data_IF_710528747921
#
_entry.id   IF_710528747921
#
_cell.length_a   1.000
_cell.length_b   1.000
_cell.length_c   1.000
_cell.angle_alpha   90.00
_cell.angle_beta   90.00
_cell.angle_gamma   90.00
#
_symmetry.space_group_name_H-M   'P 1'
#
loop_
_entity.id
_entity.type
_entity.pdbx_description
1 polymer ?
#
# COMPACT_ATOMS: atom_id res chain seq x y z
N UNK A 1 -14.63 16.49 -25.55
CA UNK A 1 -13.08 16.45 -26.77
C UNK A 1 -12.33 15.61 -25.91
N UNK A 2 -12.65 14.36 -26.54
CA UNK A 2 -11.64 13.29 -25.93
C UNK A 2 -9.86 13.53 -27.00
N UNK A 3 -9.24 14.58 -26.12
CA UNK A 3 -7.89 14.01 -26.48
C UNK A 3 -7.61 12.68 -26.54
N UNK A 4 -7.13 12.78 -27.65
CA UNK A 4 -6.94 10.98 -28.46
C UNK A 4 -4.66 10.69 -27.70
N UNK A 5 -5.05 10.22 -26.57
CA UNK A 5 -3.81 9.95 -25.79
C UNK A 5 -2.86 9.15 -26.98
N UNK A 6 -1.93 10.12 -27.60
CA UNK A 6 -1.35 9.06 -28.43
C UNK A 6 0.18 8.41 -27.65
N UNK A 7 -0.22 6.88 -27.63
CA UNK A 7 0.63 6.61 -26.65
C UNK A 7 1.56 5.56 -27.44
N UNK A 8 2.83 5.73 -27.40
CA UNK A 8 3.85 4.88 -28.09
C UNK A 8 3.06 3.07 -28.41
N UNK A 9 3.69 2.39 -29.12
CA UNK A 9 3.00 0.95 -29.39
C UNK A 9 4.24 0.41 -28.58
N UNK A 10 4.70 0.95 -28.33
CA UNK A 10 6.03 0.01 -27.15
C UNK A 10 6.91 1.44 -26.58
N UNK A 11 6.83 0.61 -25.08
CA UNK A 11 7.81 1.37 -23.90
C UNK A 11 9.62 0.99 -23.77
N UNK A 12 10.05 1.79 -23.60
CA UNK A 12 11.29 1.11 -22.92
C UNK A 12 11.62 0.10 -22.06
N UNK A 13 11.43 -1.17 -22.54
CA UNK A 13 11.55 -2.46 -21.18
C UNK A 13 10.72 -3.29 -21.82
N UNK A 14 9.82 -3.12 -23.01
CA UNK A 14 9.24 -3.90 -23.37
C UNK A 14 7.49 -4.32 -23.13
N UNK A 15 7.35 -3.36 -22.28
CA UNK A 15 5.66 -3.09 -21.73
C UNK A 15 4.74 -2.57 -22.84
N UNK A 16 3.85 -3.33 -22.77
CA UNK A 16 2.62 -3.62 -24.38
C UNK A 16 1.54 -2.01 -23.28
N UNK A 17 1.13 -1.29 -24.59
CA UNK A 17 0.26 -0.63 -24.23
C UNK A 17 -0.70 -1.48 -23.63
N UNK A 18 -1.56 -2.28 -23.71
CA UNK A 18 -1.92 -3.02 -22.77
C UNK A 18 -1.98 -3.43 -21.66
N UNK A 19 -0.65 -3.72 -20.82
CA UNK A 19 -0.09 -3.82 -20.10
C UNK A 19 -0.03 -2.35 -18.85
N UNK A 20 0.63 -1.35 -20.08
CA UNK A 20 0.29 0.02 -19.35
C UNK A 20 -0.97 0.71 -18.93
N UNK A 21 -2.01 -0.12 -19.51
CA UNK A 21 -3.45 0.63 -19.38
C UNK A 21 -3.70 -0.02 -18.05
N UNK A 22 -3.67 -1.43 -18.31
CA UNK A 22 -3.88 -2.02 -17.26
C UNK A 22 -3.15 -1.64 -15.87
N UNK A 23 -1.92 -1.41 -15.55
CA UNK A 23 -1.44 -1.07 -14.56
C UNK A 23 -1.98 0.63 -14.29
N UNK A 24 -2.50 1.39 -15.03
CA UNK A 24 -3.00 2.32 -15.16
C UNK A 24 -4.92 2.65 -14.04
N UNK A 25 -5.19 1.50 -14.67
CA UNK A 25 -6.08 1.00 -14.19
C UNK A 25 -6.61 0.66 -12.83
N UNK A 26 -5.32 -0.62 -12.42
CA UNK A 26 -5.16 -0.86 -11.18
C UNK A 26 -4.63 -0.01 -10.34
N UNK A 27 -3.84 0.81 -10.44
CA UNK A 27 -4.00 2.33 -10.20
C UNK A 27 -5.09 3.02 -9.82
N UNK A 28 -5.60 3.27 -10.62
CA UNK A 28 -7.48 4.31 -10.53
C UNK A 28 -7.72 3.05 -9.30
N UNK A 29 -8.17 1.52 -9.05
CA UNK A 29 -8.88 0.69 -8.41
C UNK A 29 -7.86 0.86 -6.85
N UNK A 30 -6.93 1.33 -6.91
CA UNK A 30 -5.93 1.23 -5.45
C UNK A 30 -6.18 2.77 -5.11
N UNK A 31 -6.45 4.04 -5.69
CA UNK A 31 -6.89 4.83 -5.37
C UNK A 31 -8.28 5.25 -5.21
N UNK A 32 -9.33 4.42 -5.07
CA UNK A 32 -10.27 4.42 -5.25
C UNK A 32 -11.20 4.88 -6.22
N UNK A 33 -10.72 4.80 -7.09
CA UNK A 33 -11.16 6.00 -8.83
C UNK A 33 -11.69 4.80 -9.51
N UNK A 34 -12.99 5.23 -10.36
CA UNK A 34 -13.30 4.57 -11.37
C UNK A 34 -12.29 4.43 -12.58
N UNK A 35 -12.36 3.31 -12.84
CA UNK A 35 -11.60 2.32 -13.93
C UNK A 35 -11.43 3.69 -15.36
N UNK A 36 -13.02 4.57 -15.34
CA UNK A 36 -12.62 5.44 -16.76
C UNK A 36 -11.52 6.29 -16.33
N UNK A 37 -10.84 6.55 -15.14
CA UNK A 37 -10.25 7.58 -14.50
C UNK A 37 -8.53 6.81 -15.21
N UNK A 38 -8.37 5.68 -15.71
CA UNK A 38 -7.14 5.15 -16.32
C UNK A 38 -6.47 5.69 -17.56
N UNK A 39 -7.26 6.58 -18.52
CA UNK A 39 -6.51 7.30 -19.69
C UNK A 39 -5.36 8.60 -19.21
N UNK A 40 -6.82 9.26 -17.90
CA UNK A 40 -6.01 10.78 -17.39
C UNK A 40 -5.03 10.43 -16.50
N UNK A 41 -5.03 8.99 -15.68
CA UNK A 41 -3.70 8.18 -15.40
C UNK A 41 -2.38 8.57 -16.07
N UNK A 42 -2.76 8.00 -17.54
CA UNK A 42 -1.76 7.43 -18.19
C UNK A 42 -1.09 8.55 -18.58
N UNK A 43 -2.21 9.87 -18.49
CA UNK A 43 -1.39 10.74 -19.61
C UNK A 43 -0.27 11.51 -18.39
N UNK A 44 -1.18 11.84 -17.35
CA UNK A 44 -0.21 12.10 -15.71
C UNK A 44 1.49 11.30 -15.93
N UNK A 45 1.41 10.11 -16.46
CA UNK A 45 2.56 9.26 -16.18
C UNK A 45 3.05 9.47 -17.41
N UNK A 46 2.98 10.22 -18.60
CA UNK A 46 3.83 10.06 -19.79
C UNK A 46 3.71 11.60 -20.02
N UNK A 47 3.63 12.56 -19.10
CA UNK A 47 4.14 13.84 -19.33
C UNK A 47 5.59 13.88 -18.95
N UNK A 48 6.19 14.64 -20.49
CA UNK A 48 7.34 15.31 -20.70
C UNK A 48 8.09 16.02 -19.33
N UNK A 49 7.10 16.98 -18.82
CA UNK A 49 7.25 17.24 -17.56
C UNK A 49 7.33 17.16 -16.16
N UNK A 50 8.14 15.75 -16.15
CA UNK A 50 8.01 15.58 -14.70
C UNK A 50 8.67 16.17 -13.63
N UNK A 51 7.61 16.32 -12.77
CA UNK A 51 7.52 16.93 -11.60
C UNK A 51 8.73 16.37 -10.91
N UNK A 52 9.64 17.50 -10.62
CA UNK A 52 10.93 17.22 -9.36
C UNK A 52 11.02 16.81 -8.03
N UNK A 53 11.29 15.92 -7.73
CA UNK A 53 11.37 15.24 -6.29
C UNK A 53 11.78 15.36 -5.65
N UNK A 54 12.47 15.85 -4.35
CA UNK A 54 13.38 16.01 -3.07
C UNK A 54 12.96 15.18 -1.87
N UNK A 55 13.58 14.35 -1.34
CA UNK A 55 13.71 13.52 -0.81
C UNK A 55 14.82 13.73 0.10
N UNK A 56 14.23 14.12 1.25
CA UNK A 56 15.10 14.34 2.54
C UNK A 56 15.09 13.27 4.02
N UNK A 57 16.08 12.89 4.26
CA UNK A 57 16.65 11.87 4.91
C UNK A 57 16.90 12.34 6.63
N UNK A 58 16.16 12.30 7.88
CA UNK A 58 16.05 12.29 9.10
C UNK A 58 16.10 11.53 9.78
N UNK A 59 16.08 11.47 10.86
CA UNK A 59 16.42 10.22 11.89
C UNK A 59 15.30 9.15 11.85
N UNK A 60 16.30 8.06 11.05
CA UNK A 60 15.32 6.83 9.66
C UNK A 60 16.55 5.98 10.19
N UNK A 61 15.61 4.85 9.23
CA UNK A 61 16.70 3.53 9.11
C UNK A 61 16.80 3.15 7.39
N UNK A 62 16.38 3.94 6.60
CA UNK A 62 16.32 3.93 5.43
C UNK A 62 15.38 3.13 4.78
N UNK A 63 14.52 2.35 5.70
CA UNK A 63 13.84 1.71 5.30
C UNK A 63 12.22 1.48 4.68
N UNK A 64 11.84 3.52 4.52
CA UNK A 64 10.69 3.58 3.29
C UNK A 64 11.41 3.33 2.03
N UNK A 65 12.54 4.47 1.97
CA UNK A 65 13.03 4.20 0.61
C UNK A 65 13.64 2.76 -0.31
N UNK A 66 13.95 1.93 1.47
CA UNK A 66 14.30 0.24 0.48
C UNK A 66 13.21 -0.48 0.20
N UNK A 67 11.77 -0.03 0.82
CA UNK A 67 10.13 -0.48 0.51
C UNK A 67 10.11 0.52 -1.15
N UNK A 68 10.16 1.41 -1.09
CA UNK A 68 9.90 2.02 -2.72
C UNK A 68 10.94 0.90 -3.92
N UNK A 69 12.07 0.56 -3.61
CA UNK A 69 12.98 -0.35 -4.63
C UNK A 69 12.32 -1.31 -4.57
N UNK A 70 11.38 -2.07 -3.78
CA UNK A 70 10.51 -3.53 -3.78
C UNK A 70 9.69 -2.86 -4.46
N UNK A 71 9.38 -2.36 -5.10
CA UNK A 71 7.87 -2.11 -6.49
C UNK A 71 8.22 -2.54 -7.43
N UNK A 72 7.05 -3.37 -7.92
CA UNK A 72 7.73 -4.12 -9.18
C UNK A 72 6.78 -3.49 -10.15
N UNK A 73 5.67 -2.87 -9.86
CA UNK A 73 4.47 -2.19 -10.86
C UNK A 73 4.27 -0.78 -10.95
N UNK A 74 4.93 0.20 -10.59
CA UNK A 74 6.12 0.54 -11.68
C UNK A 74 7.57 -0.14 -10.89
N UNK A 75 8.18 -0.57 -11.46
CA UNK A 75 9.56 -1.07 -11.56
C UNK A 75 10.19 0.38 -10.97
N UNK A 76 11.14 0.33 -9.88
CA UNK A 76 11.77 1.71 -9.43
C UNK A 76 12.87 2.18 -10.63
N UNK A 77 13.47 1.69 -11.37
CA UNK A 77 14.15 2.50 -12.82
C UNK A 77 12.56 3.46 -13.82
N UNK A 78 11.66 2.38 -14.05
CA UNK A 78 10.43 3.26 -14.37
C UNK A 78 9.74 4.48 -13.51
N UNK A 79 9.79 4.17 -12.25
CA UNK A 79 9.50 5.49 -11.31
C UNK A 79 10.76 6.48 -11.36
N UNK A 80 11.83 6.32 -11.89
CA UNK A 80 12.81 7.55 -11.47
C UNK A 80 13.27 8.16 -12.87
N UNK A 81 12.62 7.46 -14.07
CA UNK A 81 13.29 7.34 -15.49
C UNK A 81 12.44 8.11 -15.57
N UNK A 82 10.91 7.47 -15.74
CA UNK A 82 9.79 7.97 -16.33
C UNK A 82 8.74 8.74 -15.75
N UNK A 83 8.59 8.20 -14.49
CA UNK A 83 7.77 8.96 -13.81
C UNK A 83 7.84 10.24 -12.87
N UNK A 84 8.87 10.80 -12.49
CA UNK A 84 9.45 11.46 -11.73
C UNK A 84 10.49 12.24 -11.90
N UNK A 85 11.00 13.00 -11.43
CA UNK A 85 12.31 13.42 -11.48
C UNK A 85 13.10 13.94 -10.07
N UNK A 86 13.68 12.53 -9.82
CA UNK A 86 14.39 12.46 -8.27
C UNK A 86 15.75 13.37 -8.60
N UNK A 87 15.56 14.45 -7.85
CA UNK A 87 16.49 15.39 -8.33
C UNK A 87 17.45 15.59 -7.20
N UNK A 88 16.70 14.80 -5.88
CA UNK A 88 17.37 14.93 -4.72
C UNK A 88 17.09 14.09 -3.72
N UNK A 89 18.28 13.00 -3.26
CA UNK A 89 17.92 11.67 -2.51
C UNK A 89 19.10 11.21 -1.85
N UNK A 90 19.49 11.35 -0.67
CA UNK A 90 20.67 11.10 -0.07
C UNK A 90 21.35 9.74 -0.15
N UNK A 91 20.70 8.49 -0.71
CA UNK A 91 21.06 7.97 -0.44
C UNK A 91 21.07 6.96 -2.05
N UNK A 92 20.56 7.56 -3.13
CA UNK A 92 20.60 6.56 -4.38
C UNK A 92 21.37 7.64 -5.00
N UNK A 93 21.53 9.20 -5.23
CA UNK A 93 21.70 10.13 -6.12
C UNK A 93 23.72 9.50 -6.08
N UNK A 94 24.38 9.96 -7.80
CA UNK A 94 25.39 9.78 -7.66
C UNK A 94 26.27 10.69 -6.78
N UNK A 95 26.00 12.09 -6.83
CA UNK A 95 26.52 13.15 -6.43
C UNK A 95 26.79 13.23 -4.65
N UNK A 96 27.62 14.50 -4.21
CA UNK A 96 28.03 13.77 -2.55
C UNK A 96 28.70 15.19 -2.36
N UNK A 97 28.77 15.97 -1.01
CA UNK A 97 29.28 16.74 -0.52
C UNK A 97 28.40 18.23 -1.50
N UNK A 98 29.77 19.15 -1.67
CA UNK A 98 28.83 20.52 -2.26
C UNK A 98 28.42 20.14 -3.47
N UNK A 99 28.15 19.11 -4.05
CA UNK A 99 27.50 19.39 -5.22
C UNK A 99 26.47 18.42 -5.57
N UNK A 100 25.92 18.13 -4.15
CA UNK A 100 24.78 17.78 -3.85
C UNK A 100 23.97 18.70 -3.10
N UNK A 101 24.74 19.36 -2.16
CA UNK A 101 24.00 20.68 -2.13
C UNK A 101 23.81 21.66 -2.68
N UNK A 102 24.76 22.13 -3.47
CA UNK A 102 24.30 22.71 -5.31
C UNK A 102 23.12 22.51 -5.61
N UNK A 103 22.85 20.76 -6.14
CA UNK A 103 21.90 20.48 -6.99
C UNK A 103 20.83 20.77 -6.48
N UNK A 104 20.21 20.35 -4.87
CA UNK A 104 19.50 20.46 -3.81
C UNK A 104 18.94 22.29 -3.97
N UNK A 105 19.74 22.91 -4.09
CA UNK A 105 19.66 24.68 -3.85
C UNK A 105 18.97 24.71 -5.60
N UNK A 106 19.40 24.72 -6.74
CA UNK A 106 19.44 24.80 -7.60
C UNK A 106 17.72 24.61 -8.26
N UNK A 107 17.51 22.96 -7.22
CA UNK A 107 16.25 22.51 -7.63
C UNK A 107 15.02 23.11 -7.12
N UNK A 108 15.29 23.65 -5.94
CA UNK A 108 14.55 24.75 -4.97
C UNK A 108 13.92 25.64 -5.70
N UNK A 109 15.60 26.55 -5.89
CA UNK A 109 15.29 27.61 -7.04
C UNK A 109 14.36 27.67 -8.17
N UNK A 110 14.56 26.69 -9.34
CA UNK A 110 14.23 26.56 -10.24
C UNK A 110 12.55 26.15 -10.32
N UNK A 111 12.30 25.37 -9.58
CA UNK A 111 11.22 24.59 -9.35
C UNK A 111 10.31 24.85 -8.23
N UNK A 112 10.33 26.77 -7.21
CA UNK A 112 9.37 26.91 -6.58
C UNK A 112 8.46 26.91 -6.86
N UNK A 113 7.45 26.31 -5.26
CA UNK A 113 5.74 25.80 -5.26
C UNK A 113 5.52 24.57 -6.41
N UNK A 114 6.50 23.98 -7.26
CA UNK A 114 6.56 23.13 -8.08
C UNK A 114 6.40 21.38 -7.95
N UNK A 115 7.81 21.81 -6.79
CA UNK A 115 8.45 20.33 -6.89
C UNK A 115 7.28 19.41 -5.72
N UNK A 116 7.67 18.11 -5.48
CA UNK A 116 7.24 17.68 -4.16
C UNK A 116 8.23 17.07 -2.92
N UNK A 117 7.85 17.47 -2.18
CA UNK A 117 8.74 17.35 -0.74
C UNK A 117 8.30 16.11 -0.27
N UNK A 118 9.23 14.82 -0.05
CA UNK A 118 9.24 13.68 0.56
C UNK A 118 10.15 13.98 1.74
N UNK A 119 9.73 13.71 2.81
CA UNK A 119 10.38 13.84 4.09
C UNK A 119 10.37 11.87 4.58
N UNK A 120 11.77 11.65 5.00
CA UNK A 120 11.60 10.06 5.51
C UNK A 120 12.60 10.29 6.67
N UNK A 121 12.06 9.69 8.12
CA UNK A 121 12.50 10.11 9.36
C UNK A 121 12.00 10.69 10.09
N UNK A 122 11.94 10.41 11.21
CA UNK A 122 11.89 11.69 12.59
C UNK A 122 12.77 12.75 12.94
N UNK A 123 12.12 13.98 13.38
CA UNK A 123 12.89 15.28 13.19
C UNK A 123 13.02 15.46 14.86
N UNK A 124 14.36 15.30 15.11
CA UNK A 124 14.87 15.88 16.34
C UNK A 124 14.48 17.24 16.50
N UNK A 125 14.19 17.79 17.99
CA UNK A 125 14.29 19.18 18.48
C UNK A 125 14.76 19.11 19.45
N UNK A 126 15.04 18.19 20.52
CA UNK A 126 15.98 18.68 21.59
C UNK A 126 17.66 19.38 21.30
N UNK A 127 17.93 19.67 22.18
CA UNK A 127 19.16 20.97 21.92
C UNK A 127 19.28 21.48 20.48
N UNK A 128 18.25 22.13 20.11
CA UNK A 128 17.54 22.83 18.92
C UNK A 128 17.98 21.89 17.32
N UNK A 129 18.04 20.79 17.80
CA UNK A 129 17.79 19.63 16.36
C UNK A 129 19.14 19.39 16.16
N UNK A 130 20.17 19.32 16.80
CA UNK A 130 21.38 19.13 16.81
C UNK A 130 21.95 17.24 16.64
N UNK A 131 20.79 16.68 17.18
CA UNK A 131 20.66 15.44 16.83
C UNK A 131 20.90 14.80 15.90
N UNK A 132 20.16 15.46 14.78
CA UNK A 132 20.39 15.33 13.41
C UNK A 132 20.74 16.05 12.31
N UNK A 133 22.32 15.89 11.83
CA UNK A 133 22.59 17.22 10.97
C UNK A 133 22.97 16.36 9.46
N UNK A 134 22.44 17.41 8.62
CA UNK A 134 22.86 16.42 7.19
C UNK A 134 23.49 17.50 6.11
N UNK A 135 24.20 17.82 5.26
CA UNK A 135 24.90 18.30 4.96
C UNK A 135 25.59 20.05 5.93
N UNK A 136 26.11 19.60 7.22
CA UNK A 136 26.82 20.73 8.16
C UNK A 136 25.25 21.26 8.68
N UNK A 137 23.93 21.52 8.23
CA UNK A 137 22.99 22.18 8.62
C UNK A 137 22.10 20.70 10.08
N UNK A 138 20.96 21.73 10.54
CA UNK A 138 20.47 20.71 11.27
C UNK A 138 19.31 20.50 10.95
N UNK A 139 18.67 19.21 10.96
CA UNK A 139 17.50 18.78 10.10
C UNK A 139 16.48 19.51 9.98
N UNK A 140 15.76 19.65 11.30
CA UNK A 140 14.50 20.68 11.10
C UNK A 140 14.80 22.12 10.60
N UNK A 141 16.06 23.11 10.13
CA UNK A 141 16.32 24.05 9.90
C UNK A 141 16.36 23.35 7.76
N UNK A 142 17.02 22.33 7.71
CA UNK A 142 16.49 21.90 6.05
C UNK A 142 15.17 21.52 5.52
N UNK A 143 14.40 21.16 6.91
CA UNK A 143 12.88 20.53 6.32
C UNK A 143 12.70 21.81 6.23
N UNK A 144 12.17 23.03 7.23
CA UNK A 144 11.64 24.34 7.17
C UNK A 144 11.68 24.68 6.09
N UNK A 145 13.18 25.23 5.62
CA UNK A 145 13.83 25.88 4.51
C UNK A 145 13.27 25.30 3.01
N UNK A 146 13.50 23.83 3.38
CA UNK A 146 12.67 23.61 1.44
C UNK A 146 10.95 23.07 1.95
N UNK A 147 10.58 23.11 3.19
CA UNK A 147 9.17 22.89 2.88
C UNK A 147 8.31 24.43 2.50
N UNK A 148 8.93 25.20 2.91
CA UNK A 148 8.41 26.51 2.69
C UNK A 148 7.86 26.68 1.27
N UNK A 149 9.50 26.51 0.18
CA UNK A 149 9.45 26.37 -1.30
C UNK A 149 8.25 25.19 -2.34
N UNK A 150 8.03 24.16 -1.27
CA UNK A 150 7.46 22.96 -1.77
C UNK A 150 6.36 22.93 -2.49
N UNK A 151 5.93 22.54 -3.30
CA UNK A 151 4.41 22.65 -3.91
C UNK A 151 3.38 21.49 -3.58
N UNK A 152 4.03 20.10 -2.52
CA UNK A 152 3.09 19.11 -2.06
C UNK A 152 4.29 18.37 -1.03
N UNK A 153 3.59 18.42 0.00
CA UNK A 153 4.51 17.52 1.62
C UNK A 153 4.39 15.93 1.37
N UNK A 154 5.14 15.59 1.69
CA UNK A 154 4.82 13.76 2.07
C UNK A 154 5.63 13.98 2.98
N UNK A 155 5.28 13.04 4.48
CA UNK A 155 5.78 12.31 5.39
C UNK A 155 5.77 11.39 5.10
N UNK A 156 6.88 10.20 4.66
CA UNK A 156 6.92 8.74 4.45
C UNK A 156 7.39 7.97 5.19
N UNK A 157 6.59 7.30 5.90
CA UNK A 157 6.75 6.32 7.35
C UNK A 157 6.45 6.88 8.33
N UNK A 158 6.39 5.84 9.04
CA UNK A 158 6.00 6.23 10.79
C UNK A 158 6.42 7.31 11.98
N UNK A 159 8.14 7.24 11.12
CA UNK A 159 8.89 8.16 11.44
C UNK A 159 8.38 9.35 10.96
N UNK A 160 8.44 9.99 9.87
CA UNK A 160 8.15 11.11 9.30
C UNK A 160 6.73 11.51 9.76
N UNK A 161 5.98 10.61 10.04
CA UNK A 161 4.27 10.78 10.15
C UNK A 161 3.85 11.26 11.56
N UNK A 162 4.87 10.80 12.54
CA UNK A 162 4.44 10.78 14.17
C UNK A 162 5.34 10.31 15.09
N UNK A 163 6.86 10.46 14.15
CA UNK A 163 7.86 9.83 15.53
C UNK A 163 8.37 8.62 15.08
N UNK A 164 7.86 7.58 15.02
CA UNK A 164 8.01 6.46 15.00
C UNK A 164 8.76 5.83 16.06
N UNK A 165 9.58 4.83 15.83
CA UNK A 165 10.65 3.92 16.75
C UNK A 165 11.73 5.39 17.41
N UNK A 166 11.85 5.90 16.74
CA UNK A 166 12.85 7.27 17.11
C UNK A 166 12.37 8.25 18.16
N UNK A 167 10.92 8.24 17.97
CA UNK A 167 10.33 8.77 19.10
C UNK A 167 9.49 8.22 20.21
N UNK A 168 9.93 6.26 20.41
CA UNK A 168 9.62 5.86 21.79
C UNK A 168 10.21 6.17 22.87
N UNK A 169 9.43 6.24 23.59
CA UNK A 169 9.97 6.35 25.62
C UNK A 169 10.98 5.48 25.81
N UNK A 170 11.95 6.78 26.27
CA UNK A 170 12.13 7.55 26.53
C UNK A 170 12.29 9.01 25.68
N UNK A 171 12.43 8.85 24.45
CA UNK A 171 12.36 10.02 23.38
C UNK A 171 14.01 11.33 24.17
N UNK A 172 15.03 10.43 24.10
CA UNK A 172 16.07 11.87 24.78
C UNK A 172 16.37 12.85 24.11
N UNK A 173 16.24 12.47 22.28
CA UNK A 173 16.12 13.46 21.25
C UNK A 173 15.25 14.61 20.90
N UNK A 174 13.76 14.10 21.72
CA UNK A 174 12.49 14.50 21.30
C UNK A 174 12.42 14.49 19.83
N UNK A 175 12.24 13.60 19.31
CA UNK A 175 11.79 13.49 17.82
C UNK A 175 10.37 13.20 17.80
N UNK A 176 10.14 14.28 16.87
CA UNK A 176 8.55 14.08 16.22
C UNK A 176 8.24 14.11 14.91
N UNK A 177 7.21 13.80 14.48
CA UNK A 177 6.84 13.70 13.04
C UNK A 177 6.98 15.26 12.46
N UNK A 178 6.98 15.19 11.08
CA UNK A 178 7.09 16.43 10.26
C UNK A 178 5.64 17.46 10.17
N UNK A 179 4.84 17.00 10.76
CA UNK A 179 3.19 17.91 11.24
C UNK A 179 3.74 18.42 11.75
N UNK A 180 4.51 18.40 13.31
CA UNK A 180 4.25 19.18 14.72
C UNK A 180 5.63 20.23 14.10
N UNK A 181 6.75 20.09 13.47
CA UNK A 181 7.48 21.07 12.56
C UNK A 181 6.88 22.50 11.58
N UNK A 182 6.20 21.79 10.73
CA UNK A 182 5.48 22.63 9.83
C UNK A 182 4.28 22.70 10.48
N UNK A 183 3.75 23.68 11.31
CA UNK A 183 2.64 24.13 11.56
C UNK A 183 2.15 25.39 10.15
N UNK A 184 0.73 24.87 10.36
CA UNK A 184 0.12 25.72 9.18
C UNK A 184 0.46 25.09 7.75
N UNK A 185 0.96 24.26 7.58
CA UNK A 185 1.35 23.39 6.39
C UNK A 185 0.59 22.17 6.11
N UNK A 186 0.37 21.78 5.00
CA UNK A 186 -0.66 20.67 5.12
C UNK A 186 0.52 19.60 4.73
N UNK A 187 0.26 18.54 5.60
CA UNK A 187 1.51 17.26 5.62
C UNK A 187 0.60 16.38 5.08
N UNK A 188 1.32 15.55 4.28
CA UNK A 188 -0.01 13.86 3.65
C UNK A 188 0.77 13.12 4.15
N UNK A 189 0.47 12.38 4.90
CA UNK A 189 1.21 11.40 6.15
C UNK A 189 0.93 9.80 5.87
N UNK A 190 2.23 9.01 5.16
CA UNK A 190 1.98 8.12 4.59
C UNK A 190 2.41 6.95 5.17
N UNK A 191 1.54 6.69 6.25
CA UNK A 191 2.52 6.07 7.54
C UNK A 191 2.93 4.34 7.77
N UNK A 192 3.51 3.62 8.31
CA UNK A 192 4.19 2.26 7.90
C UNK A 192 5.66 2.31 8.11
N UNK A 193 6.07 0.96 8.64
CA UNK A 193 7.60 0.74 9.06
C UNK A 193 7.98 -0.67 8.48
N UNK A 194 8.04 -0.57 7.57
CA UNK A 194 7.94 1.04 6.18
C UNK A 194 6.62 0.78 5.88
N UNK A 195 6.24 1.74 5.18
CA UNK A 195 4.50 1.76 4.44
C UNK A 195 4.95 0.80 2.91
N UNK A 196 3.64 0.50 2.88
CA UNK A 196 3.42 -0.41 1.39
C UNK A 196 3.90 1.00 0.56
N UNK A 197 4.71 0.40 -0.68
CA UNK A 197 5.46 1.41 -1.66
C UNK A 197 4.15 2.06 -2.74
N UNK A 198 3.11 1.14 -2.71
CA UNK A 198 2.17 1.50 -3.51
C UNK A 198 1.51 2.35 -3.01
N UNK A 199 1.10 2.93 -2.02
CA UNK A 199 0.78 3.81 -1.02
C UNK A 199 1.51 5.26 -1.37
N UNK A 200 2.59 5.30 -1.11
CA UNK A 200 3.17 6.43 -1.68
C UNK A 200 3.18 6.71 -3.10
N UNK A 201 3.29 5.86 -4.16
CA UNK A 201 3.04 5.80 -5.18
C UNK A 201 1.68 6.40 -5.86
N UNK A 202 0.76 5.73 -5.30
CA UNK A 202 -0.69 6.65 -5.56
C UNK A 202 -0.75 7.85 -5.23
N UNK A 203 -0.15 7.99 -3.91
CA UNK A 203 0.06 9.23 -3.43
C UNK A 203 0.30 10.44 -4.58
N UNK A 204 1.30 10.05 -4.87
CA UNK A 204 2.10 10.77 -5.52
C UNK A 204 1.67 11.17 -6.94
N UNK A 205 1.03 9.81 -7.91
CA UNK A 205 0.25 9.46 -9.32
C UNK A 205 -1.13 10.50 -8.79
N UNK A 206 -1.26 10.44 -7.98
CA UNK A 206 -3.29 11.02 -7.72
C UNK A 206 -2.61 12.99 -7.66
N UNK A 207 -1.41 13.27 -7.13
CA UNK A 207 -1.52 14.63 -6.85
C UNK A 207 -0.91 15.19 -8.52
N UNK A 208 -0.20 13.76 -9.24
CA UNK A 208 0.32 14.60 -10.58
C UNK A 208 -0.96 14.38 -11.54
N UNK A 209 -1.78 13.67 -11.33
CA UNK A 209 -2.87 13.39 -12.01
C UNK A 209 -4.00 14.50 -11.68
N UNK A 210 -4.24 14.92 -10.53
CA UNK A 210 -5.50 16.15 -10.46
C UNK A 210 -4.86 17.31 -10.11
N UNK A 211 -3.56 17.38 -9.86
CA UNK A 211 -2.70 18.59 -8.87
C UNK A 211 -3.62 18.84 -7.94
N UNK A 212 -4.48 18.09 -7.39
CA UNK A 212 -4.62 18.07 -5.88
C UNK A 212 -4.35 17.10 -5.12
N UNK A 213 -4.08 17.00 -3.83
CA UNK A 213 -4.09 16.13 -2.96
C UNK A 213 -5.36 15.05 -2.55
N UNK A 214 -4.75 13.81 -2.46
CA UNK A 214 -6.16 12.36 -2.40
C UNK A 214 -6.91 13.15 -1.07
N UNK A 215 -8.52 12.66 -1.00
CA UNK A 215 -9.32 13.03 0.47
C UNK A 215 -8.19 12.07 1.55
N UNK A 216 -8.62 12.95 2.57
CA UNK A 216 -7.35 12.73 3.65
C UNK A 216 -8.24 12.31 4.81
N UNK A 217 -7.90 11.78 5.66
CA UNK A 217 -8.64 11.64 7.22
C UNK A 217 -7.88 12.57 8.04
N UNK A 218 -8.66 12.38 8.97
CA UNK A 218 -8.31 13.28 10.36
C UNK A 218 -6.75 13.56 10.69
N UNK A 219 -6.01 12.63 10.44
CA UNK A 219 -4.67 12.57 10.97
C UNK A 219 -3.73 12.95 9.98
N UNK A 220 -4.36 13.13 8.36
CA UNK A 220 -3.96 13.56 7.11
C UNK A 220 -3.49 12.47 6.26
N UNK A 221 -3.95 11.17 6.71
CA UNK A 221 -3.48 10.22 5.97
C UNK A 221 -4.42 10.10 4.64
N UNK A 222 -4.01 9.57 3.32
CA UNK A 222 -4.81 9.10 2.13
C UNK A 222 -5.95 8.19 2.61
N UNK A 223 -7.29 8.58 2.46
CA UNK A 223 -8.46 7.31 3.06
C UNK A 223 -8.50 6.13 1.82
N UNK A 224 -7.62 6.48 0.56
CA UNK A 224 -7.75 5.15 0.03
C UNK A 224 -7.46 4.04 0.52
N UNK A 225 -5.69 4.54 1.25
CA UNK A 225 -4.98 3.52 1.88
C UNK A 225 -5.72 3.25 3.41
N UNK A 226 -5.99 4.34 4.44
CA UNK A 226 -5.66 4.32 5.75
C UNK A 226 -7.20 4.59 6.34
N UNK A 227 -8.29 4.41 5.04
CA UNK A 227 -9.55 4.83 5.41
C UNK A 227 -10.55 3.84 6.29
N UNK A 228 -9.76 2.26 6.65
CA UNK A 228 -10.19 0.88 6.77
C UNK A 228 -9.71 -0.13 8.04
N UNK A 229 -10.35 -0.14 8.51
CA UNK A 229 -9.62 -0.95 9.85
C UNK A 229 -9.04 -2.34 9.32
N UNK A 230 -8.10 -2.85 9.71
CA UNK A 230 -7.24 -4.03 9.23
C UNK A 230 -8.48 -4.95 9.77
N UNK A 231 -8.49 -4.98 10.87
CA UNK A 231 -9.20 -6.12 11.56
C UNK A 231 -10.70 -6.56 10.95
N UNK A 232 -11.14 -5.27 10.52
CA UNK A 232 -12.59 -5.88 9.65
C UNK A 232 -12.19 -6.63 7.98
N UNK A 233 -10.85 -6.37 7.59
CA UNK A 233 -10.91 -7.16 6.08
C UNK A 233 -9.50 -8.20 6.24
N UNK A 234 -8.98 -8.58 7.92
CA UNK A 234 -7.71 -9.34 7.87
C UNK A 234 -8.49 -10.66 7.64
N UNK A 235 -8.06 -11.75 6.89
CA UNK A 235 -7.87 -12.92 7.01
C UNK A 235 -8.43 -13.76 7.64
N UNK A 236 -7.80 -13.26 8.61
CA UNK A 236 -7.99 -14.48 10.53
C UNK A 236 -9.13 -13.80 11.42
N UNK A 237 -10.77 -12.45 10.63
CA UNK A 237 -11.37 -12.20 11.18
C UNK A 237 -12.13 -13.09 11.38
N UNK A 238 -12.55 -14.45 10.17
CA UNK A 238 -13.50 -15.51 10.66
C UNK A 238 -13.05 -16.17 12.06
N UNK A 239 -11.71 -15.91 12.38
CA UNK A 239 -11.25 -17.04 13.46
C UNK A 239 -11.73 -16.10 14.89
N UNK A 240 -11.52 -14.92 14.97
CA UNK A 240 -12.14 -14.19 15.99
C UNK A 240 -12.78 -14.39 15.99
N UNK A 241 -14.45 -13.53 15.33
CA UNK A 241 -15.74 -14.03 15.67
C UNK A 241 -15.58 -15.34 15.81
N UNK A 242 -15.58 -16.73 15.71
CA UNK A 242 -15.53 -17.82 16.25
C UNK A 242 -14.90 -17.85 17.54
N UNK A 243 -14.20 -17.30 18.22
CA UNK A 243 -13.50 -17.57 19.28
C UNK A 243 -12.22 -18.21 19.02
N UNK A 244 -11.62 -18.98 17.96
CA UNK A 244 -10.49 -19.51 17.59
C UNK A 244 -9.51 -18.22 17.73
N UNK A 245 -8.23 -18.31 18.32
CA UNK A 245 -7.30 -17.43 18.71
C UNK A 245 -6.04 -18.21 18.99
N UNK A 246 -4.83 -18.05 18.43
CA UNK A 246 -3.17 -18.40 18.83
C UNK A 246 -3.26 -17.96 20.10
N UNK A 247 -2.61 -18.38 20.96
CA UNK A 247 -1.99 -18.39 22.45
C UNK A 247 -0.65 -18.23 22.61
N UNK A 248 -0.10 -18.68 21.84
CA UNK A 248 1.46 -18.91 21.94
C UNK A 248 1.88 -19.12 20.79
N UNK A 249 3.40 -18.20 20.54
CA UNK A 249 4.10 -18.74 19.02
C UNK A 249 4.35 -20.04 19.07
N UNK A 250 3.97 -20.17 17.46
CA UNK A 250 4.09 -21.71 17.42
C UNK A 250 3.39 -23.06 17.42
N UNK A 251 2.48 -23.02 18.46
CA UNK A 251 1.05 -23.97 18.82
C UNK A 251 0.35 -24.24 17.50
N UNK A 252 -0.19 -25.31 18.14
CA UNK A 252 -1.53 -25.50 16.92
C UNK A 252 -1.92 -24.40 15.96
N UNK A 253 -2.90 -23.99 16.87
CA UNK A 253 -3.86 -22.65 16.56
C UNK A 253 -2.81 -21.35 16.04
N UNK A 254 -1.34 -21.38 16.32
CA UNK A 254 -0.95 -20.97 15.59
C UNK A 254 -0.47 -21.11 14.30
N UNK A 255 0.13 -22.51 13.92
CA UNK A 255 0.54 -22.97 12.80
C UNK A 255 -1.09 -23.24 11.72
N UNK A 256 -2.44 -23.29 12.37
CA UNK A 256 -3.50 -23.18 11.75
C UNK A 256 -4.08 -22.00 11.17
N UNK A 257 -3.20 -20.82 11.43
CA UNK A 257 -3.54 -19.43 11.56
C UNK A 257 -4.60 -18.71 11.86
N UNK A 258 -4.72 -19.44 13.40
CA UNK A 258 -6.18 -18.73 14.28
C UNK A 258 -5.81 -16.83 14.43
N UNK A 259 -6.55 -16.58 15.04
CA UNK A 259 -6.39 -15.07 15.07
C UNK A 259 -5.53 -14.69 16.12
N UNK A 260 -4.65 -13.70 15.69
CA UNK A 260 -3.53 -13.39 16.75
C UNK A 260 -3.70 -12.67 17.65
N UNK A 261 -5.02 -12.24 18.53
CA UNK A 261 -5.42 -11.03 19.17
C UNK A 261 -4.69 -11.45 20.42
N UNK A 262 -4.75 -12.65 21.04
CA UNK A 262 -3.75 -12.90 21.91
C UNK A 262 -2.46 -12.53 22.12
N UNK A 263 -1.68 -12.60 21.17
CA UNK A 263 -0.54 -12.55 21.04
C UNK A 263 -0.33 -10.85 20.55
N UNK A 264 -1.51 -9.99 20.37
CA UNK A 264 -0.91 -8.58 21.22
C UNK A 264 -1.30 -7.63 19.38
N UNK A 265 -2.16 -8.67 18.99
CA UNK A 265 -2.68 -8.01 17.50
C UNK A 265 -3.16 -6.58 17.77
N UNK A 266 -2.36 -5.67 17.08
CA UNK A 266 -3.23 -4.19 17.02
C UNK A 266 -3.99 -4.05 15.70
N UNK A 267 -4.76 -5.10 15.03
CA UNK A 267 -5.48 -4.92 13.86
C UNK A 267 -6.96 -4.08 14.48
N UNK A 268 -7.32 -4.19 15.77
CA UNK A 268 -8.66 -3.90 15.65
C UNK A 268 -9.03 -2.69 16.15
N UNK A 269 -7.46 -1.88 16.33
CA UNK A 269 -7.14 0.03 16.77
C UNK A 269 -6.92 0.31 15.51
N UNK A 270 -6.41 -0.52 14.10
CA UNK A 270 -5.21 -0.04 13.79
C UNK A 270 -5.84 0.53 11.97
N UNK A 271 -6.20 1.27 10.93
CA UNK A 271 -6.34 1.71 9.99
C UNK A 271 -5.06 1.39 8.77
N UNK A 272 -5.32 0.66 8.37
CA UNK A 272 -4.37 0.64 7.26
C UNK A 272 -4.86 -0.61 6.02
N UNK A 273 -4.51 -0.20 4.55
CA UNK A 273 -4.81 -1.55 3.50
C UNK A 273 -3.90 -2.65 3.12
N UNK A 274 -3.17 -2.80 4.69
CA UNK A 274 -2.16 -4.37 5.02
C UNK A 274 -2.56 -5.50 4.72
N UNK A 275 -3.88 -5.57 5.06
CA UNK A 275 -4.75 -7.14 4.81
C UNK A 275 -5.02 -7.11 3.30
N UNK A 276 -4.92 -6.42 2.75
CA UNK A 276 -6.18 -6.26 1.29
C UNK A 276 -4.82 -6.24 0.23
N UNK A 277 -3.98 -4.99 0.01
CA UNK A 277 -2.80 -4.78 -0.62
C UNK A 277 -1.53 -5.31 -0.17
N UNK A 278 -1.50 -5.85 0.84
CA UNK A 278 -0.24 -6.64 1.20
C UNK A 278 1.00 -5.80 1.06
N UNK A 279 1.87 -6.50 1.12
CA UNK A 279 3.34 -5.25 1.11
C UNK A 279 4.16 -5.82 -0.34
N UNK A 280 3.65 -5.31 -1.52
CA UNK A 280 3.53 -5.49 -2.91
C UNK A 280 4.15 -7.13 -2.93
N UNK A 281 5.10 -7.04 -4.66
CA UNK A 281 4.94 -8.14 -5.14
C UNK A 281 5.82 -9.28 -4.20
N UNK A 282 5.94 -9.27 -3.39
CA UNK A 282 6.84 -10.09 -2.36
C UNK A 282 6.15 -11.29 -2.09
N UNK A 283 5.18 -11.62 -3.18
CA UNK A 283 4.24 -13.46 -2.56
C UNK A 283 3.03 -12.89 -1.90
N UNK A 284 2.19 -13.80 -2.25
CA UNK A 284 0.76 -13.58 -1.49
C UNK A 284 0.80 -13.89 -0.05
N UNK A 285 0.28 -12.98 0.82
CA UNK A 285 0.38 -13.16 2.46
C UNK A 285 1.70 -12.63 3.04
N UNK A 286 2.22 -11.48 1.98
CA UNK A 286 3.19 -11.04 2.76
C UNK A 286 3.00 -9.93 3.55
N UNK A 287 2.25 -10.00 4.63
CA UNK A 287 2.03 -8.79 5.38
C UNK A 287 2.18 -9.68 7.07
N UNK A 288 2.47 -8.76 7.91
CA UNK A 288 2.45 -9.43 9.20
C UNK A 288 1.57 -10.38 10.05
N UNK A 289 0.61 -9.95 9.72
CA UNK A 289 -0.60 -10.92 10.28
C UNK A 289 -0.14 -12.14 9.06
N UNK A 290 -0.66 -12.01 7.84
CA UNK A 290 -0.38 -13.48 6.83
C UNK A 290 0.69 -14.16 7.09
N UNK A 291 2.01 -13.72 7.10
CA UNK A 291 2.86 -14.49 7.96
C UNK A 291 3.06 -14.96 9.53
N UNK A 292 2.28 -14.81 10.10
CA UNK A 292 1.73 -15.22 11.46
C UNK A 292 1.95 -14.51 12.37
N UNK A 293 3.10 -12.86 12.34
CA UNK A 293 3.41 -12.38 13.18
C UNK A 293 1.76 -11.12 13.45
N UNK A 294 1.81 -10.73 14.74
CA UNK A 294 0.59 -9.97 15.33
C UNK A 294 0.66 -8.59 14.31
N UNK A 295 -0.37 -7.89 14.14
CA UNK A 295 0.11 -6.22 13.90
C UNK A 295 0.45 -5.76 14.72
N UNK A 296 1.41 -4.69 14.52
CA UNK A 296 1.86 -3.76 15.22
C UNK A 296 2.16 -2.76 15.92
N UNK A 297 0.54 -2.12 14.90
CA UNK A 297 -0.38 -0.91 14.84
C UNK A 297 0.53 -0.12 14.12
N UNK A 298 1.49 -0.19 13.27
CA UNK A 298 2.83 1.33 13.01
C UNK A 298 2.35 1.66 12.19
N UNK A 299 1.25 2.45 11.58
CA UNK A 299 0.53 2.79 10.82
C UNK A 299 -0.70 3.45 11.63
N UNK A 300 -0.75 3.25 12.85
CA UNK A 300 -1.71 4.73 13.87
C UNK A 300 -1.31 5.15 15.08
N UNK A 301 -1.60 6.52 14.81
CA UNK A 301 -0.25 7.36 15.79
C UNK A 301 -0.91 6.58 17.46
N UNK A 302 0.23 7.09 18.07
CA UNK A 302 -0.35 6.44 19.46
C UNK A 302 -0.71 4.45 19.69
N UNK A 303 -0.50 3.85 18.91
CA UNK A 303 -0.70 2.50 19.27
C UNK A 303 0.70 1.98 18.71
N UNK A 304 1.17 1.93 17.63
CA UNK A 304 2.19 1.33 17.21
C UNK A 304 3.30 2.45 18.04
N UNK A 305 4.48 1.72 18.44
CA UNK A 305 5.53 2.08 19.21
C UNK A 305 5.50 2.79 20.27
N UNK A 306 4.15 2.78 21.16
CA UNK A 306 3.49 3.44 22.02
C UNK A 306 3.00 2.49 23.01
N UNK A 307 2.01 1.85 22.71
CA UNK A 307 1.18 0.18 22.91
C UNK A 307 2.23 -0.73 23.02
N UNK A 308 2.53 -1.50 24.43
CA UNK A 308 3.42 -2.77 24.59
C UNK A 308 3.01 -3.68 23.29
N UNK A 309 4.23 -4.43 22.99
CA UNK A 309 3.66 -5.08 21.50
C UNK A 309 2.85 -6.45 21.86
N UNK A 310 2.98 -7.25 22.79
CA UNK A 310 2.17 -8.29 23.32
C UNK A 310 0.76 -8.12 24.36
N UNK A 311 0.86 -6.92 24.12
CA UNK A 311 -0.71 -6.88 25.14
C UNK A 311 -1.84 -6.61 24.31
N UNK A 312 -2.85 -7.29 24.70
CA UNK A 312 -4.04 -7.01 23.72
C UNK A 312 -4.85 -5.47 23.49
N UNK A 313 -5.28 -5.21 22.53
CA UNK A 313 -5.63 -3.75 22.67
C UNK A 313 -7.16 -4.08 22.23
N UNK A 314 -7.91 -2.22 22.85
CA UNK A 314 -9.72 -2.60 22.45
C UNK A 314 -9.92 -3.02 20.82
N UNK A 315 -11.09 -3.67 21.30
CA UNK A 315 -11.95 -3.70 19.38
C UNK A 315 -12.58 -2.71 19.74
N UNK A 316 -12.67 -2.08 18.42
CA UNK A 316 -13.13 -0.91 17.29
C UNK A 316 -13.68 -1.83 16.60
N UNK A 317 -15.34 -1.91 16.30
CA UNK A 317 -16.15 -2.58 15.70
C UNK A 317 -16.30 -3.64 15.61
N UNK A 318 -16.45 -4.36 17.21
CA UNK A 318 -16.41 -5.72 17.58
C UNK A 318 -17.53 -6.38 16.81
N UNK A 319 -18.23 -5.88 16.32
CA UNK A 319 -19.53 -6.97 15.17
C UNK A 319 -18.89 -6.83 14.07
N UNK A 320 -19.07 -8.29 12.96
CA UNK A 320 -18.62 -8.80 12.18
C UNK A 320 -19.05 -8.05 11.18
N UNK A 321 -17.98 -7.75 10.13
CA UNK A 321 -18.24 -6.83 9.06
C UNK A 321 -19.24 -7.14 8.19
N UNK A 322 -19.79 -6.80 7.23
CA UNK A 322 -21.12 -7.25 6.05
C UNK A 322 -20.00 -7.45 5.55
N UNK A 323 -18.76 -7.17 5.26
CA UNK A 323 -17.78 -8.14 4.11
C UNK A 323 -17.34 -9.62 4.32
N UNK A 324 -17.38 -10.09 5.84
CA UNK A 324 -17.37 -11.75 6.15
C UNK A 324 -18.49 -12.02 6.88
N UNK A 325 -19.09 -12.74 5.78
CA UNK A 325 -20.35 -13.79 6.58
C UNK A 325 -19.79 -14.70 7.61
N UNK A 326 -20.69 -14.11 8.80
CA UNK A 326 -20.55 -14.98 9.83
C UNK A 326 -20.18 -16.34 9.49
N UNK A 327 -19.41 -16.65 9.94
CA UNK A 327 -19.23 -18.38 10.01
C UNK A 327 -20.05 -18.77 11.35
N UNK A 328 -21.27 -19.02 10.64
CA UNK A 328 -21.92 -20.50 10.94
C UNK A 328 -20.85 -21.48 11.24
N UNK A 329 -21.06 -21.62 12.22
CA UNK A 329 -20.90 -23.21 12.61
C UNK A 329 -21.86 -23.80 12.81
N UNK A 330 -22.50 -24.08 11.51
CA UNK A 330 -23.42 -25.32 11.93
C UNK A 330 -22.16 -26.29 11.72
N UNK A 331 -22.58 -27.10 12.41
CA UNK A 331 -22.27 -28.51 13.19
C UNK A 331 -23.15 -28.89 11.84
N UNK A 332 -22.75 -28.79 10.39
CA UNK A 332 -22.70 -29.39 9.53
C UNK A 332 -23.71 -31.14 9.95
N UNK A 333 -24.84 -31.24 9.85
CA UNK A 333 -25.60 -32.57 9.63
C UNK A 333 -24.60 -32.65 8.37
N UNK A 334 -24.11 -33.40 8.10
CA UNK A 334 -23.13 -33.59 6.72
C UNK A 334 -24.06 -33.76 5.59
N UNK A 335 -23.90 -33.32 4.31
CA UNK A 335 -24.83 -33.66 3.58
C UNK A 335 -25.81 -34.45 3.69
N UNK A 336 -26.76 -34.81 4.08
CA UNK A 336 -27.47 -36.31 4.50
C UNK A 336 -27.37 -37.46 3.37
N UNK A 337 -27.04 -38.42 3.40
CA UNK A 337 -27.11 -39.06 2.57
C UNK A 337 -27.88 -39.00 1.48
N UNK A 338 -29.00 -38.85 1.42
CA UNK A 338 -29.80 -38.53 0.66
C UNK A 338 -29.72 -37.47 0.29
N UNK A 339 -29.74 -36.18 0.53
CA UNK A 339 -29.10 -35.07 -0.73
C UNK A 339 -27.44 -35.21 -1.16
N UNK A 340 -26.73 -35.77 -0.82
CA UNK A 340 -25.39 -36.38 -1.88
C UNK A 340 -25.99 -37.10 -2.41
N UNK A 341 -26.67 -38.51 -2.65
CA UNK A 341 -27.09 -39.08 -3.39
C UNK A 341 -28.13 -38.30 -4.38
N UNK A 342 -28.89 -37.24 -3.89
CA UNK A 342 -29.82 -36.09 -4.88
C UNK A 342 -28.72 -35.63 -6.04
N UNK A 343 -27.62 -34.43 -5.04
CA UNK A 343 -26.70 -34.19 -6.14
C UNK A 343 -26.35 -34.59 -7.21
N UNK A 344 -25.43 -36.08 -6.53
CA UNK A 344 -24.66 -37.38 -7.29
C UNK A 344 -26.01 -37.60 -8.41
N UNK A 345 -26.93 -37.72 -8.70
CA UNK A 345 -27.77 -38.35 -9.37
C UNK A 345 -28.33 -37.14 -9.82
N UNK A 346 -28.34 -35.92 -10.12
CA UNK A 346 -28.68 -34.90 -10.99
C UNK A 346 -27.86 -34.66 -11.55
N UNK A 347 -26.19 -34.86 -11.30
CA UNK A 347 -25.24 -34.27 -11.33
C UNK A 347 -24.92 -35.58 -12.41
N UNK A 348 -24.84 -36.63 -12.59
CA UNK A 348 -24.74 -38.08 -13.20
C UNK A 348 -25.96 -37.86 -14.43
N UNK A 349 -27.20 -37.14 -14.17
CA UNK A 349 -28.33 -37.09 -15.14
C UNK A 349 -27.60 -36.18 -16.44
N UNK A 350 -26.90 -35.05 -15.96
CA UNK A 350 -26.56 -33.82 -16.26
C UNK A 350 -25.31 -34.58 -17.21
N UNK A 351 -24.63 -35.23 -16.89
CA UNK A 351 -23.35 -35.78 -17.73
C UNK A 351 -24.19 -36.67 -18.45
N UNK A 352 -25.14 -37.56 -18.04
CA UNK A 352 -25.34 -38.61 -19.00
C UNK A 352 -26.27 -38.30 -20.21
N UNK A 353 -26.90 -37.14 -20.07
CA UNK A 353 -27.38 -36.29 -21.31
C UNK A 353 -26.57 -35.67 -21.96
N UNK A 354 -25.61 -35.21 -21.64
CA UNK A 354 -24.56 -34.52 -22.40
C UNK A 354 -23.94 -35.38 -23.36
N UNK A 355 -23.60 -36.67 -23.04
CA UNK A 355 -22.70 -37.39 -23.78
C UNK A 355 -23.72 -38.18 -24.67
N UNK A 356 -24.79 -38.42 -24.42
CA UNK A 356 -25.66 -39.01 -25.24
C UNK A 356 -26.03 -37.80 -26.54
N UNK A 357 -26.30 -36.99 -26.03
CA UNK A 357 -26.20 -35.57 -27.03
C UNK A 357 -25.10 -35.82 -27.93
N UNK A 358 -23.70 -35.37 -27.73
CA UNK A 358 -22.55 -35.70 -28.05
C UNK A 358 -22.35 -36.88 -29.24
N UNK A 359 -23.23 -38.07 -28.23
CA UNK A 359 -22.97 -39.35 -29.38
C UNK A 359 -23.79 -39.60 -30.44
N UNK A 360 -25.16 -38.56 -30.37
CA UNK A 360 -25.84 -38.50 -31.64
C UNK A 360 -25.16 -37.83 -32.65
N UNK A 361 -24.79 -36.52 -31.81
CA UNK A 361 -23.98 -35.22 -33.20
C UNK A 361 -23.30 -36.35 -33.92
N UNK A 362 -22.21 -36.96 -33.45
CA UNK A 362 -21.10 -38.03 -34.44
C UNK A 362 -22.04 -38.53 -35.20
N UNK A 363 -22.94 -39.47 -34.87
CA UNK A 363 -23.91 -40.08 -35.89
C UNK A 363 -24.54 -39.40 -36.71
N UNK A 364 -24.60 -38.24 -36.77
CA UNK A 364 -25.44 -37.72 -37.72
C UNK A 364 -24.18 -36.87 -38.82
N UNK A 365 -22.81 -36.42 -38.61
CA UNK A 365 -21.57 -36.57 -39.52
C UNK A 365 -21.37 -37.99 -40.06
N UNK A 366 -21.65 -38.79 -39.70
CA UNK A 366 -20.99 -40.18 -40.41
C UNK A 366 -22.25 -40.39 -41.30
N UNK A 367 -23.31 -40.20 -41.43
CA UNK A 367 -24.83 -40.31 -42.17
C UNK A 367 -24.27 -39.91 -43.31
N UNK A 368 -23.89 -38.26 -43.16
CA UNK A 368 -23.91 -37.39 -44.32
C UNK A 368 -22.53 -37.48 -45.48
N UNK A 369 -21.99 -38.31 -44.57
CA UNK A 369 -20.59 -38.86 -45.72
C UNK A 369 -20.95 -40.25 -46.33
N UNK A 370 -21.71 -41.04 -46.03
CA UNK A 370 -22.00 -42.45 -46.57
C UNK A 370 -22.69 -41.89 -48.00
N UNK A 371 -23.68 -40.70 -47.68
CA UNK A 371 -24.51 -40.27 -49.26
C UNK A 371 -23.66 -39.49 -50.53
N UNK A 372 -22.73 -39.56 -50.25
CA UNK A 372 -21.61 -38.46 -51.14
C UNK A 372 -20.58 -39.48 -51.43
N UNK A 373 -20.51 -40.77 -51.73
CA UNK A 373 -19.76 -41.89 -51.74
C UNK A 373 -20.23 -42.71 -53.34
#
# INVERSE_FOLDING_TARGET
MTEDVHLPATWPGGVTRRSFMQFCTALAAGMALPATMAPRIAHAITDPQRPPVIWLHGAECTGCSMSLLRAEHPTVEKLIFDLISLDFHETLEAGAGHQTEASLARTIESNYGKFILVIEGAIPLQDAGIYCRVGGKNFVDSVKETAAAAGAIIAVGSCASWGGVAAMSPNPTGCVGVQEVLQGRQVVNVPGCPPNPYNLLSTIIHYLTFNKLPALDAKNRPKFAYGRLIHEHCERRPHFDNGRFAREFGEEGHRQGYCLYYLGCKGPVTYANCSTAQFGDAGSGCWPVGTGHPCFGCTEQGVGFNMPQFSTSPVLHATPSAGHAPITVERGEGVTPGAAALMAGVGGAAIGAGVVFAAKLGNKEERHEDEKA
#
